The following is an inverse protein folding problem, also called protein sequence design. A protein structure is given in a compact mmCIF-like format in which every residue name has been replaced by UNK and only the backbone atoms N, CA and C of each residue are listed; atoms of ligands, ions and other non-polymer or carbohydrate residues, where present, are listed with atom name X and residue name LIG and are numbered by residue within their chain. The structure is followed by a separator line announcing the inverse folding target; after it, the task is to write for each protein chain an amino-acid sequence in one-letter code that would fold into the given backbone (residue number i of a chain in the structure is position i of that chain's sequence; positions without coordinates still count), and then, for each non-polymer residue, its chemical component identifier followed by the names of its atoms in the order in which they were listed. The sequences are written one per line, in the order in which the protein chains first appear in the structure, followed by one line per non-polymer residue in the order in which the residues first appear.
data_IF_573134899574
#
_entry.id   IF_573134899574
#
_cell.length_a   1.000
_cell.length_b   1.000
_cell.length_c   1.000
_cell.angle_alpha   90.00
_cell.angle_beta   90.00
_cell.angle_gamma   90.00
#
_symmetry.space_group_name_H-M   'P 1'
#
loop_
_entity.id
_entity.type
_entity.pdbx_description
1 polymer ?
#
# COMPACT_ATOMS: atom_id res chain seq x y z
N UNK A 1 14.43 -13.35 -6.31
CA UNK A 1 13.29 -12.88 -6.62
C UNK A 1 11.48 -12.33 -5.46
N UNK A 2 11.10 -11.22 -5.99
CA UNK A 2 9.89 -11.34 -5.07
C UNK A 2 9.03 -12.38 -4.93
N UNK A 3 8.78 -13.16 -4.04
CA UNK A 3 7.86 -14.51 -4.03
C UNK A 3 6.43 -14.05 -3.67
N UNK A 4 6.16 -12.87 -3.50
CA UNK A 4 4.38 -12.22 -3.34
C UNK A 4 4.54 -10.91 -3.60
N UNK A 5 3.46 -10.44 -4.31
CA UNK A 5 2.61 -8.77 -4.47
C UNK A 5 1.39 -8.86 -3.71
N UNK A 6 1.81 -7.66 -2.78
CA UNK A 6 0.83 -6.82 -2.07
C UNK A 6 1.04 -5.68 -2.47
N UNK A 7 -0.16 -4.92 -3.09
CA UNK A 7 -0.27 -3.66 -3.34
C UNK A 7 -1.81 -3.17 -3.53
N UNK A 8 -1.60 -1.23 -3.70
CA UNK A 8 -2.83 -0.75 -3.30
C UNK A 8 -2.70 0.42 -4.46
N UNK A 9 -2.83 -0.21 -5.54
CA UNK A 9 -3.21 1.03 -6.68
C UNK A 9 -3.68 1.67 -6.83
N UNK A 10 -3.94 2.90 -7.30
CA UNK A 10 -4.93 4.40 -7.70
C UNK A 10 -5.77 3.17 -8.44
N UNK A 11 -6.83 3.77 -8.04
CA UNK A 11 -8.35 3.20 -8.16
C UNK A 11 -9.00 3.07 -9.23
N UNK A 12 -8.72 4.66 -10.03
CA UNK A 12 -9.06 4.73 -11.15
C UNK A 12 -10.31 5.29 -11.06
N UNK A 13 -10.66 6.23 -9.72
CA UNK A 13 -11.64 7.12 -9.17
C UNK A 13 -11.79 8.26 -9.48
N UNK A 14 -10.85 9.23 -10.27
CA UNK A 14 -10.40 10.48 -10.24
C UNK A 14 -10.97 10.89 -8.41
N UNK A 15 -10.32 10.50 -7.66
CA UNK A 15 -11.06 10.96 -6.49
C UNK A 15 -10.64 12.54 -6.02
N UNK A 16 -11.93 13.72 -6.16
CA UNK A 16 -11.49 14.58 -5.70
C UNK A 16 -11.80 15.47 -4.17
N UNK A 17 -10.55 15.42 -3.65
CA UNK A 17 -10.62 16.36 -2.08
C UNK A 17 -11.28 17.03 -1.71
N UNK A 18 -11.79 17.92 -2.58
CA UNK A 18 -12.34 19.52 -2.55
C UNK A 18 -13.39 19.14 -1.99
N UNK A 19 -14.26 18.15 -2.65
CA UNK A 19 -16.10 17.53 -2.87
C UNK A 19 -16.62 18.28 -1.39
N UNK A 20 -15.76 17.54 0.22
CA UNK A 20 -15.70 17.87 1.34
C UNK A 20 -16.18 18.85 1.65
N UNK A 21 -15.05 20.26 1.64
CA UNK A 21 -14.64 21.49 1.68
C UNK A 21 -15.90 21.88 0.85
N UNK A 22 -16.24 21.93 -0.16
CA UNK A 22 -17.36 22.31 -0.75
C UNK A 22 -18.59 22.30 -0.22
N UNK A 23 -18.80 21.14 0.52
CA UNK A 23 -20.14 20.78 1.49
C UNK A 23 -20.37 20.99 2.47
N UNK A 24 -19.13 21.68 3.48
CA UNK A 24 -18.64 21.76 4.68
C UNK A 24 -18.89 20.76 5.86
N UNK A 25 -18.49 19.62 4.87
CA UNK A 25 -18.64 18.71 5.62
C UNK A 25 -17.29 18.04 6.47
N UNK A 26 -16.18 18.91 6.04
CA UNK A 26 -14.45 18.51 6.77
C UNK A 26 -14.27 20.04 6.58
N UNK A 27 -13.26 20.23 7.57
CA UNK A 27 -12.35 21.14 7.72
C UNK A 27 -10.56 21.21 7.37
N UNK A 28 -10.43 19.35 7.46
CA UNK A 28 -8.97 19.19 6.91
C UNK A 28 -8.55 19.17 5.88
N UNK A 29 -7.98 19.79 5.33
CA UNK A 29 -7.18 20.02 4.20
C UNK A 29 -6.45 18.97 3.74
N UNK A 30 -7.16 17.97 3.08
CA UNK A 30 -6.20 16.83 2.22
C UNK A 30 -6.58 17.11 0.76
N UNK A 31 -4.85 18.13 0.53
CA UNK A 31 -4.68 18.67 -0.89
C UNK A 31 -3.93 17.39 -1.40
N UNK A 32 -3.88 17.14 -2.69
CA UNK A 32 -3.05 16.50 -3.76
C UNK A 32 -4.01 15.69 -4.36
N UNK A 33 -3.71 15.27 -5.50
CA UNK A 33 -4.55 14.74 -6.74
C UNK A 33 -3.38 13.31 -6.65
N UNK A 34 -4.22 12.19 -6.41
CA UNK A 34 -3.41 10.54 -6.45
C UNK A 34 -3.09 11.01 -8.08
N UNK A 35 -1.72 10.51 -8.39
CA UNK A 35 -1.10 10.69 -9.72
C UNK A 35 -1.38 9.12 -10.30
N UNK A 36 -2.01 9.20 -11.52
CA UNK A 36 -2.24 7.91 -12.26
C UNK A 36 -4.19 7.58 -11.60
N UNK A 37 -4.74 8.48 -11.00
CA UNK A 37 -6.37 7.82 -9.95
C UNK A 37 -7.01 7.82 -10.96
N UNK A 38 -6.74 8.03 -12.80
CA UNK A 38 -7.36 7.82 -14.05
C UNK A 38 -7.74 6.07 -13.93
N UNK A 39 -6.63 5.34 -13.93
CA UNK A 39 -6.46 4.27 -14.31
C UNK A 39 -6.88 3.41 -13.32
N UNK A 40 -7.58 2.14 -13.89
CA UNK A 40 -7.83 1.02 -13.24
C UNK A 40 -7.09 -0.50 -13.53
N UNK A 41 -7.01 -0.51 -14.83
CA UNK A 41 -6.46 -1.21 -15.19
C UNK A 41 -4.56 -1.21 -15.37
N UNK A 42 -4.65 -2.45 -14.70
CA UNK A 42 -2.31 -1.61 -14.26
C UNK A 42 -2.16 -3.18 -14.87
N UNK A 43 -2.61 -3.68 -15.87
CA UNK A 43 -2.02 -4.99 -16.64
C UNK A 43 -0.23 -5.01 -16.75
N UNK A 44 -0.06 -4.02 -17.49
CA UNK A 44 1.29 -3.71 -18.11
C UNK A 44 2.40 -4.19 -16.56
N UNK A 45 1.85 -3.48 -15.10
CA UNK A 45 2.72 -3.44 -14.01
C UNK A 45 2.51 -4.91 -13.40
N UNK A 46 1.65 -5.36 -13.38
CA UNK A 46 1.49 -6.61 -13.36
C UNK A 46 2.25 -7.98 -14.01
N UNK A 47 2.19 -7.68 -15.54
CA UNK A 47 3.34 -8.41 -16.22
C UNK A 47 5.41 -8.50 -15.95
N UNK A 48 5.15 -7.53 -15.19
CA UNK A 48 6.61 -7.05 -14.44
C UNK A 48 6.88 -7.96 -13.28
N UNK A 49 6.15 -8.20 -12.68
CA UNK A 49 5.88 -9.23 -11.27
C UNK A 49 6.06 -10.56 -11.93
N UNK A 50 7.25 -11.51 -11.44
CA UNK A 50 7.50 -12.59 -11.80
C UNK A 50 7.11 -13.44 -10.69
N UNK A 51 6.73 -13.13 -9.60
CA UNK A 51 5.93 -14.12 -8.85
C UNK A 51 4.50 -14.83 -8.77
N UNK A 52 4.46 -15.99 -8.12
CA UNK A 52 2.62 -16.64 -8.35
C UNK A 52 1.49 -15.94 -7.69
N UNK A 53 2.00 -15.40 -6.55
CA UNK A 53 0.73 -14.76 -5.20
C UNK A 53 0.36 -13.21 -5.99
N UNK A 54 -0.54 -13.01 -5.57
CA UNK A 54 -0.60 -11.02 -5.46
C UNK A 54 -2.06 -11.19 -4.75
N UNK A 55 -1.96 -10.31 -3.94
CA UNK A 55 -2.87 -9.50 -3.21
C UNK A 55 -3.46 -8.19 -3.59
N UNK A 56 -4.45 -7.97 -4.42
CA UNK A 56 -4.28 -6.34 -4.86
C UNK A 56 -6.13 -5.80 -5.02
N UNK A 57 -5.45 -4.90 -4.00
CA UNK A 57 -6.64 -4.10 -2.99
C UNK A 57 -7.30 -3.25 -4.30
N UNK A 58 -8.32 -2.99 -3.90
CA UNK A 58 -9.55 -2.27 -5.52
C UNK A 58 -10.25 -1.27 -5.22
N UNK A 59 -10.78 -0.49 -5.92
CA UNK A 59 -11.84 0.27 -5.42
C UNK A 59 -13.18 -1.15 -5.71
N UNK A 60 -14.43 -0.65 -4.85
CA UNK A 60 -15.29 -1.97 -5.25
C UNK A 60 -16.07 -1.75 -6.68
N UNK A 61 -16.35 -0.73 -7.30
CA UNK A 61 -17.00 -0.41 -8.52
C UNK A 61 -16.05 -0.32 -9.55
N UNK A 62 -14.77 -0.97 -9.29
CA UNK A 62 -13.86 -1.15 -10.20
C UNK A 62 -13.29 -2.98 -10.27
N UNK A 63 -13.87 -3.18 -9.39
CA UNK A 63 -13.76 -4.75 -9.32
C UNK A 63 -13.51 -5.81 -10.06
N UNK A 64 -14.78 -5.47 -11.44
CA UNK A 64 -14.15 -6.48 -12.76
C UNK A 64 -13.27 -6.10 -13.60
N UNK A 65 -12.98 -4.64 -13.50
CA UNK A 65 -11.49 -3.75 -14.73
C UNK A 65 -10.58 -4.68 -14.21
N UNK A 66 -10.03 -4.43 -12.52
CA UNK A 66 -9.17 -4.93 -11.89
C UNK A 66 -8.98 -6.94 -11.98
N UNK A 67 -9.80 -7.14 -11.73
CA UNK A 67 -10.38 -8.66 -12.30
C UNK A 67 -9.55 -8.98 -13.64
N UNK A 68 -9.97 -8.59 -14.58
CA UNK A 68 -10.00 -8.56 -15.86
C UNK A 68 -8.27 -8.34 -15.93
N UNK A 69 -7.94 -7.28 -15.56
CA UNK A 69 -6.32 -6.97 -15.64
C UNK A 69 -5.13 -7.91 -15.30
N UNK A 70 -6.21 -8.34 -14.00
CA UNK A 70 -5.11 -9.77 -13.25
C UNK A 70 -5.22 -11.27 -14.37
N UNK A 71 -6.44 -11.46 -14.87
CA UNK A 71 -6.19 -12.51 -15.60
C UNK A 71 -5.72 -12.21 -16.81
N UNK A 72 -6.04 -11.15 -17.75
CA UNK A 72 -4.88 -10.72 -18.67
C UNK A 72 -2.96 -11.35 -17.99
N UNK A 73 -2.52 -10.85 -17.39
CA UNK A 73 -1.55 -11.41 -16.73
C UNK A 73 -1.57 -12.73 -15.99
N UNK A 74 -2.40 -13.43 -16.77
CA UNK A 74 -2.24 -15.06 -16.28
C UNK A 74 -2.60 -15.44 -14.91
N UNK A 75 -2.96 -14.48 -14.15
CA UNK A 75 -3.87 -14.95 -12.73
C UNK A 75 -4.90 -15.27 -12.69
N UNK A 76 -5.27 -16.08 -11.72
CA UNK A 76 -6.80 -16.51 -11.23
C UNK A 76 -6.91 -16.33 -10.07
N UNK A 77 -8.02 -15.50 -9.89
CA UNK A 77 -8.76 -15.01 -8.58
C UNK A 77 -9.17 -16.33 -7.52
N UNK A 78 -8.74 -16.22 -6.23
CA UNK A 78 -8.79 -17.56 -5.66
C UNK A 78 -9.85 -17.39 -4.51
N UNK A 79 -9.95 -15.59 -4.06
CA UNK A 79 -11.06 -15.25 -3.01
C UNK A 79 -10.94 -13.70 -3.54
N UNK A 80 -12.13 -13.39 -2.93
CA UNK A 80 -11.99 -11.87 -2.58
C UNK A 80 -12.12 -11.55 -0.96
N UNK A 81 -11.33 -10.59 -0.49
CA UNK A 81 -11.05 -10.26 0.47
C UNK A 81 -11.78 -8.79 0.92
N UNK A 82 -12.34 -8.81 2.02
CA UNK A 82 -12.95 -7.93 2.21
C UNK A 82 -12.43 -6.89 3.53
N UNK A 83 -12.04 -6.21 3.59
CA UNK A 83 -11.60 -4.99 4.73
C UNK A 83 -12.88 -4.06 5.55
N UNK A 84 -13.52 -4.77 6.16
CA UNK A 84 -14.33 -4.08 7.03
C UNK A 84 -13.81 -3.54 7.80
N UNK A 85 -14.15 -2.13 7.93
CA UNK A 85 -14.30 -0.87 8.49
C UNK A 85 -14.94 -0.62 9.57
N UNK A 86 -14.16 0.23 11.13
CA UNK A 86 -15.06 -0.03 12.10
C UNK A 86 -15.88 0.89 11.84
N UNK A 87 -16.25 2.36 10.86
CA UNK A 87 -16.79 3.64 10.51
C UNK A 87 -16.91 3.47 9.19
N UNK A 88 -18.31 4.05 9.09
CA UNK A 88 -18.73 4.59 7.32
C UNK A 88 -17.26 5.41 6.97
N UNK A 89 -17.00 5.54 5.37
CA UNK A 89 -16.80 6.66 5.14
C UNK A 89 -17.64 7.52 4.52
N UNK A 90 -18.18 8.69 4.53
CA UNK A 90 -18.97 9.66 4.08
C UNK A 90 -18.67 9.31 2.03
N UNK A 91 -19.78 9.35 1.98
CA UNK A 91 -19.68 9.11 0.05
C UNK A 91 -20.61 10.24 -0.45
N UNK A 92 -20.75 10.66 -1.60
CA UNK A 92 -21.53 11.27 -2.20
C UNK A 92 -22.94 10.35 -3.05
N UNK A 93 -22.80 9.58 -2.59
CA UNK A 93 -24.39 8.13 -2.87
C UNK A 93 -24.66 7.98 -1.79
N UNK A 94 -25.92 7.32 -2.08
CA UNK A 94 -27.06 7.08 -1.24
C UNK A 94 -26.71 6.17 0.13
N UNK A 95 -25.72 4.79 -0.13
CA UNK A 95 -25.00 4.14 0.57
C UNK A 95 -23.55 4.73 0.83
N UNK A 96 -23.41 4.56 2.44
CA UNK A 96 -21.32 5.29 2.61
C UNK A 96 -20.79 3.53 2.76
N UNK A 97 -19.82 3.85 2.07
CA UNK A 97 -18.75 2.69 2.07
C UNK A 97 -18.45 2.19 3.34
N UNK A 98 -18.37 1.54 4.16
CA UNK A 98 -17.52 0.65 5.30
C UNK A 98 -17.05 -0.41 5.16
N UNK A 99 -16.20 -0.60 3.54
CA UNK A 99 -15.15 -1.95 3.26
C UNK A 99 -14.90 -1.52 2.25
N UNK A 100 -13.31 -2.01 1.89
CA UNK A 100 -12.97 -2.10 0.79
C UNK A 100 -11.94 -3.58 0.63
N UNK A 101 -12.59 -3.94 -0.93
CA UNK A 101 -12.27 -5.19 -1.68
C UNK A 101 -10.71 -5.24 -1.43
N UNK A 102 -9.87 -6.28 -1.63
CA UNK A 102 -9.12 -7.00 -1.86
C UNK A 102 -8.81 -8.43 -2.92
N UNK A 103 -8.52 -8.66 -3.64
CA UNK A 103 -8.58 -9.52 -4.60
C UNK A 103 -7.07 -10.62 -4.37
N UNK A 104 -7.05 -11.48 -3.76
CA UNK A 104 -6.51 -12.82 -3.84
C UNK A 104 -6.61 -14.09 -5.25
N UNK A 105 -5.27 -13.41 -5.55
CA UNK A 105 -4.98 -14.31 -7.05
C UNK A 105 -3.80 -14.59 -7.28
N UNK A 106 -3.69 -15.88 -8.09
CA UNK A 106 -2.85 -16.97 -8.01
C UNK A 106 -2.53 -17.39 -9.41
N UNK A 107 -1.09 -17.16 -9.88
CA UNK A 107 -0.31 -17.58 -10.74
C UNK A 107 0.21 -19.49 -10.64
N UNK A 108 -0.53 -20.45 -11.70
CA UNK A 108 0.10 -21.64 -11.20
C UNK A 108 -0.20 -22.33 -10.26
N UNK A 109 0.23 -23.05 -9.13
CA UNK A 109 -0.23 -23.14 -7.80
C UNK A 109 0.27 -22.33 -6.96
N UNK A 110 0.53 -21.44 -6.56
CA UNK A 110 0.67 -20.52 -5.50
C UNK A 110 1.39 -21.47 -4.22
N UNK A 111 1.67 -20.98 -2.96
CA UNK A 111 1.81 -21.53 -2.45
C UNK A 111 1.17 -21.04 -0.83
N UNK A 112 0.89 -21.75 0.05
CA UNK A 112 0.20 -21.28 1.06
C UNK A 112 0.93 -21.88 2.51
N UNK A 113 1.09 -20.72 3.41
CA UNK A 113 2.31 -20.89 4.78
C UNK A 113 1.06 -20.54 5.80
N UNK A 114 -0.40 -19.70 5.62
CA UNK A 114 -1.31 -19.43 6.62
C UNK A 114 -1.68 -21.10 7.42
N UNK A 115 -2.50 -20.70 8.57
CA UNK A 115 -3.47 -21.27 9.23
C UNK A 115 -4.69 -21.84 7.77
N UNK A 116 -5.14 -22.68 8.34
CA UNK A 116 -6.84 -23.16 7.83
C UNK A 116 -8.32 -22.55 8.66
N UNK A 117 -7.75 -21.32 8.91
CA UNK A 117 -9.02 -20.60 9.87
C UNK A 117 -8.89 -18.91 9.44
N UNK A 118 -8.14 -18.95 8.25
CA UNK A 118 -7.97 -17.59 7.70
C UNK A 118 -9.42 -16.92 7.14
N UNK A 119 -9.84 -16.37 7.18
CA UNK A 119 -11.40 -15.72 6.85
C UNK A 119 -11.07 -14.64 5.40
N UNK A 120 -12.30 -14.48 4.55
CA UNK A 120 -12.75 -13.76 3.71
C UNK A 120 -13.02 -12.20 4.20
N UNK A 121 -13.54 -12.25 5.18
CA UNK A 121 -13.53 -11.07 5.94
C UNK A 121 -12.75 -10.52 6.92
N UNK A 122 -12.21 -9.07 6.90
CA UNK A 122 -11.73 -8.76 8.27
C UNK A 122 -11.42 -7.90 8.68
N UNK A 123 -11.98 -7.70 9.71
CA UNK A 123 -12.00 -6.63 11.03
C UNK A 123 -10.88 -6.42 11.12
N UNK A 124 -10.44 -4.93 11.18
CA UNK A 124 -9.08 -4.30 11.70
C UNK A 124 -9.53 -3.12 11.23
N UNK A 125 -8.91 -2.28 12.47
CA UNK A 125 -9.34 -1.05 13.02
C UNK A 125 -8.96 0.15 12.11
N UNK A 126 -9.27 0.80 11.96
CA UNK A 126 -8.58 2.10 10.89
C UNK A 126 -7.66 3.04 12.02
N UNK A 127 -7.63 3.40 12.83
CA UNK A 127 -6.76 4.10 13.83
C UNK A 127 -5.48 3.37 14.46
N UNK A 128 -4.72 4.10 14.98
CA UNK A 128 -4.03 3.72 16.02
C UNK A 128 -2.38 3.12 15.65
N UNK A 129 -1.53 2.67 14.69
CA UNK A 129 -0.68 2.27 14.07
C UNK A 129 0.40 3.05 13.87
N UNK A 130 0.41 4.22 13.40
CA UNK A 130 0.95 5.33 12.39
C UNK A 130 0.18 6.51 13.45
N UNK A 131 1.28 7.55 14.66
CA UNK A 131 0.54 8.62 15.30
C UNK A 131 1.37 10.19 14.06
N UNK A 132 2.49 9.45 13.16
CA UNK A 132 2.83 10.94 12.40
C UNK A 132 2.46 10.60 10.95
N UNK A 133 1.82 9.97 10.51
CA UNK A 133 1.32 10.29 9.43
C UNK A 133 -0.19 10.62 9.23
N UNK A 134 -0.73 11.88 9.33
CA UNK A 134 -1.78 12.64 8.82
C UNK A 134 -2.58 12.29 7.44
N UNK A 135 -1.80 10.88 6.86
CA UNK A 135 -2.44 10.25 5.75
C UNK A 135 -3.93 10.16 5.97
N UNK A 136 -4.83 10.29 5.36
CA UNK A 136 -6.60 9.77 5.75
C UNK A 136 -6.93 8.62 4.58
N UNK A 137 -5.77 8.35 3.81
CA UNK A 137 -6.26 7.26 3.23
C UNK A 137 -5.28 6.13 3.05
N UNK A 138 -4.30 6.44 4.37
CA UNK A 138 -3.29 4.68 4.66
C UNK A 138 -4.24 3.54 5.25
N UNK A 139 -3.88 2.77 4.54
CA UNK A 139 -4.22 1.25 4.76
C UNK A 139 -3.82 0.82 5.93
N UNK A 140 -3.87 0.32 7.34
CA UNK A 140 -3.77 -0.02 8.04
C UNK A 140 -2.51 -1.00 7.71
N UNK A 141 -1.55 -1.01 8.63
CA UNK A 141 -0.54 -2.21 8.05
C UNK A 141 -1.13 -3.47 8.23
N UNK A 142 -1.75 -3.80 8.85
CA UNK A 142 -1.95 -5.51 9.22
C UNK A 142 -2.82 -5.72 7.82
N UNK A 143 -3.87 -5.28 7.30
CA UNK A 143 -4.09 -5.03 5.41
C UNK A 143 -3.17 -5.56 4.90
N UNK A 144 -1.80 -5.24 5.03
CA UNK A 144 -0.72 -5.84 4.28
C UNK A 144 0.15 -6.75 4.64
N UNK A 145 0.02 -7.11 6.53
CA UNK A 145 0.88 -8.26 6.84
C UNK A 145 0.77 -9.23 6.94
N UNK A 146 -0.92 -9.45 7.06
CA UNK A 146 -1.94 -10.97 6.56
C UNK A 146 -1.33 -11.54 5.80
N UNK A 147 -1.23 -11.05 4.38
CA UNK A 147 -0.78 -11.26 3.05
C UNK A 147 0.14 -12.16 3.31
N UNK A 148 1.32 -11.23 3.98
CA UNK A 148 3.12 -11.77 3.75
C UNK A 148 3.12 -13.15 4.68
N UNK A 149 2.11 -12.94 6.11
CA UNK A 149 1.88 -14.39 6.51
C UNK A 149 1.88 -15.58 6.27
N UNK A 150 0.72 -15.35 5.40
CA UNK A 150 0.54 -16.34 4.90
C UNK A 150 1.04 -16.95 3.45
N UNK A 151 1.73 -16.37 2.91
CA UNK A 151 2.07 -16.34 1.51
C UNK A 151 3.67 -16.16 1.42
N UNK A 152 4.12 -15.84 2.49
CA UNK A 152 5.39 -15.68 2.78
C UNK A 152 6.59 -16.19 4.19
N UNK A 153 7.48 -16.84 4.55
CA UNK A 153 8.64 -16.47 5.11
C UNK A 153 9.23 -15.53 5.14
N UNK A 154 9.90 -15.20 6.64
CA UNK A 154 11.10 -14.31 7.01
C UNK A 154 12.29 -14.58 6.24
N UNK A 155 12.74 -13.47 5.48
CA UNK A 155 13.93 -12.95 4.77
C UNK A 155 13.07 -13.34 3.31
N UNK A 156 11.92 -13.39 2.58
CA UNK A 156 11.27 -13.29 1.11
C UNK A 156 10.66 -11.82 1.06
N UNK A 157 11.26 -11.69 -0.51
CA UNK A 157 11.15 -10.13 -0.95
C UNK A 157 9.53 -10.45 -1.56
N UNK A 158 8.78 -9.26 -0.91
CA UNK A 158 7.62 -8.44 -1.14
C UNK A 158 7.95 -7.36 -2.51
N UNK A 159 7.16 -7.69 -3.09
CA UNK A 159 6.56 -6.66 -4.46
C UNK A 159 5.65 -5.72 -4.08
N UNK A 160 6.10 -4.15 -3.99
CA UNK A 160 4.81 -3.49 -4.23
C UNK A 160 5.13 -2.33 -5.06
N UNK A 161 4.45 -2.40 -6.44
CA UNK A 161 4.74 -1.46 -7.22
C UNK A 161 3.83 0.01 -7.01
N UNK A 162 3.76 0.12 -6.11
CA UNK A 162 3.04 1.90 -5.55
C UNK A 162 2.83 1.80 -4.40
N UNK A 163 4.45 1.99 -3.77
CA UNK A 163 4.52 2.11 -2.53
C UNK A 163 3.90 2.96 -1.61
N UNK A 164 3.38 4.20 -2.26
CA UNK A 164 2.95 5.29 -1.45
C UNK A 164 4.01 5.90 0.09
N UNK A 165 2.59 6.25 1.10
CA UNK A 165 3.66 6.37 2.29
C UNK A 165 4.41 5.11 2.76
N UNK A 166 4.22 4.06 2.59
CA UNK A 166 5.17 2.86 2.56
C UNK A 166 4.64 1.64 3.50
N UNK A 167 3.19 1.92 3.61
CA UNK A 167 2.48 0.58 4.35
C UNK A 167 2.65 -0.71 4.32
N UNK A 168 3.64 -0.78 2.99
CA UNK A 168 3.92 -2.41 2.83
C UNK A 168 5.19 -3.03 3.23
N UNK A 169 5.89 -1.36 3.10
CA UNK A 169 7.40 -1.20 3.38
C UNK A 169 7.54 -1.80 5.30
N UNK A 170 6.42 -1.02 5.88
CA UNK A 170 6.38 -1.38 7.38
C UNK A 170 5.88 -2.59 8.15
N UNK A 171 4.73 -3.33 7.43
CA UNK A 171 4.20 -4.29 7.18
C UNK A 171 5.56 -5.86 6.92
N UNK A 172 6.15 -5.94 5.97
CA UNK A 172 7.18 -6.11 5.52
C UNK A 172 8.57 -5.95 6.40
N UNK A 173 8.81 -5.13 7.28
CA UNK A 173 9.60 -4.68 8.21
C UNK A 173 9.11 -5.63 9.64
N UNK A 174 8.15 -5.18 10.06
CA UNK A 174 7.49 -6.00 11.25
C UNK A 174 7.15 -7.50 11.28
N UNK A 175 7.44 -7.84 9.97
CA UNK A 175 7.26 -9.31 9.91
C UNK A 175 8.54 -9.87 9.41
N UNK A 176 9.95 -9.20 9.46
CA UNK A 176 10.84 -9.99 8.72
C UNK A 176 10.93 -10.47 6.96
N UNK A 177 10.41 -9.48 6.50
CA UNK A 177 10.21 -9.49 5.49
C UNK A 177 11.10 -8.39 4.72
N UNK A 178 11.23 -8.39 3.12
CA UNK A 178 12.25 -7.49 2.58
C UNK A 178 11.18 -6.82 1.39
N UNK A 179 11.02 -5.50 1.85
CA UNK A 179 9.82 -5.05 0.91
C UNK A 179 10.92 -4.31 -0.51
N UNK A 180 10.45 -4.69 -1.69
CA UNK A 180 10.78 -3.85 -2.98
C UNK A 180 9.43 -3.14 -3.53
N UNK A 181 10.24 -1.46 -2.75
CA UNK A 181 8.62 -1.12 -3.40
C UNK A 181 9.32 0.06 -4.49
N UNK A 182 8.03 0.62 -5.03
CA UNK A 182 8.47 1.41 -6.03
C UNK A 182 7.03 2.80 -5.89
N UNK A 183 7.77 4.07 -6.31
CA UNK A 183 6.79 5.04 -5.80
C UNK A 183 7.30 5.90 -7.23
N UNK A 184 6.40 6.79 -7.71
CA UNK A 184 6.39 7.92 -8.66
C UNK A 184 6.85 9.25 -8.45
N UNK A 185 6.17 9.18 -7.00
CA UNK A 185 6.28 10.56 -6.71
C UNK A 185 7.32 10.64 -5.51
N UNK A 186 8.18 11.44 -5.60
CA UNK A 186 9.66 11.85 -4.87
C UNK A 186 9.08 12.11 -3.62
N UNK A 187 7.71 12.79 -3.16
CA UNK A 187 7.26 13.53 -1.58
C UNK A 187 7.21 11.80 -0.99
N UNK A 188 6.31 10.90 -1.71
CA UNK A 188 5.74 9.97 -0.95
C UNK A 188 7.30 8.98 -0.71
N UNK A 189 8.08 8.87 -1.88
CA UNK A 189 9.60 8.72 -1.51
C UNK A 189 10.04 8.71 0.03
N UNK A 190 10.14 9.91 0.32
CA UNK A 190 10.55 10.74 1.40
C UNK A 190 9.85 10.27 2.28
N UNK A 191 8.62 10.36 2.19
CA UNK A 191 7.58 9.88 3.11
C UNK A 191 7.34 8.84 4.19
N UNK A 192 7.70 7.78 3.14
CA UNK A 192 7.92 6.16 3.63
C UNK A 192 9.29 5.94 3.92
N UNK A 193 10.67 6.55 3.48
CA UNK A 193 11.99 6.68 4.24
C UNK A 193 11.91 6.95 5.51
N UNK A 194 11.57 8.49 5.91
CA UNK A 194 10.97 8.73 6.57
C UNK A 194 10.59 7.85 8.16
N UNK A 195 9.37 7.43 7.68
CA UNK A 195 8.39 6.62 8.24
C UNK A 195 8.99 5.10 8.50
N UNK A 196 9.83 4.89 7.64
CA UNK A 196 11.18 3.45 7.89
C UNK A 196 11.88 3.95 8.99
N UNK A 197 12.60 4.99 9.20
CA UNK A 197 13.43 5.70 10.03
C UNK A 197 12.72 5.73 11.35
N UNK A 198 11.83 5.68 11.31
CA UNK A 198 11.48 6.28 12.50
C UNK A 198 11.10 4.79 13.55
N UNK A 199 10.52 4.05 12.66
CA UNK A 199 9.92 2.53 13.13
C UNK A 199 11.01 1.72 13.35
N UNK A 200 12.37 2.06 12.68
CA UNK A 200 13.20 0.84 12.74
C UNK A 200 14.52 1.58 13.70
N UNK A 201 14.42 2.85 13.93
CA UNK A 201 15.65 3.46 14.47
C UNK A 201 17.10 3.74 13.70
N UNK A 202 16.96 3.05 12.20
CA UNK A 202 18.06 2.82 11.14
C UNK A 202 18.12 3.92 10.47
N UNK A 203 18.79 4.54 10.04
CA UNK A 203 18.99 5.05 8.74
C UNK A 203 19.33 4.85 7.23
N UNK A 204 18.36 5.32 6.45
CA UNK A 204 18.34 4.93 5.17
C UNK A 204 19.25 5.37 4.05
N UNK A 205 20.16 4.34 3.45
CA UNK A 205 21.56 4.29 2.20
C UNK A 205 21.53 4.54 1.31
N UNK A 206 21.43 5.18 0.19
CA UNK A 206 21.41 5.19 -0.96
C UNK A 206 22.18 3.97 -1.84
N UNK A 207 21.64 2.98 -2.29
CA UNK A 207 22.04 1.86 -2.68
C UNK A 207 23.66 1.52 -3.35
N UNK A 208 23.55 2.75 -4.44
CA UNK A 208 25.04 2.98 -5.36
C UNK A 208 25.59 3.53 -4.62
N UNK A 209 25.94 4.78 -3.76
CA UNK A 209 27.06 5.00 -3.22
C UNK A 209 26.83 5.01 -1.71
N UNK A 210 26.01 4.58 -0.84
CA UNK A 210 26.14 4.76 0.35
C UNK A 210 25.45 6.18 1.58
N UNK A 211 25.46 7.10 0.16
CA UNK A 211 24.78 8.70 0.97
C UNK A 211 23.99 8.07 1.71
N UNK A 212 23.58 8.44 3.03
CA UNK A 212 22.63 8.83 3.82
C UNK A 212 21.65 9.54 3.28
N UNK A 213 20.30 9.03 3.82
CA UNK A 213 19.28 10.04 3.33
C UNK A 213 19.07 11.24 4.24
N UNK A 214 19.27 11.44 5.08
CA UNK A 214 19.50 12.91 6.08
C UNK A 214 20.67 13.80 4.97
N UNK A 215 21.79 13.12 4.62
CA UNK A 215 22.79 14.12 3.54
C UNK A 215 22.35 14.95 2.23
N UNK A 216 20.86 14.11 1.91
CA UNK A 216 20.40 14.58 0.39
C UNK A 216 19.05 15.30 0.92
N UNK A 217 18.86 15.83 1.97
CA UNK A 217 17.94 16.35 2.20
C UNK A 217 18.20 18.23 1.92
N UNK A 218 17.67 19.18 1.57
CA UNK A 218 17.56 20.46 1.13
C UNK A 218 18.51 21.42 1.80
N UNK A 219 18.34 21.03 3.62
CA UNK A 219 18.96 21.79 4.39
C UNK A 219 20.01 20.84 5.26
N UNK A 220 20.22 20.12 4.57
CA UNK A 220 21.01 19.42 5.73
C UNK A 220 23.01 19.94 5.48
N UNK A 221 22.94 21.41 6.15
CA UNK A 221 24.33 22.43 6.71
C UNK A 221 24.53 21.62 7.71
N UNK A 222 25.94 21.21 7.43
CA UNK A 222 27.02 20.60 8.64
C UNK A 222 26.53 21.53 9.86
N UNK A 223 25.72 21.80 11.00
CA UNK A 223 26.32 22.27 12.39
C UNK A 223 27.54 22.51 12.48
N UNK A 224 27.77 23.97 11.92
CA UNK A 224 29.23 24.69 12.34
C UNK A 224 29.45 24.35 13.58
N UNK A 225 30.51 23.61 13.99
CA UNK A 225 31.10 23.05 15.15
C UNK A 225 31.47 24.66 16.36
N UNK A 226 30.49 25.41 16.66
CA UNK A 226 30.85 26.25 17.53
C UNK A 226 32.26 26.22 18.47
N UNK A 227 32.81 26.60 18.11
CA UNK A 227 34.24 26.99 19.55
C UNK A 227 34.11 27.65 20.18
#
# INVERSE_FOLDING_TARGET
MPQLMVTDPPYGVQYDPEWRHRRGVNKSARTGKIKNDEIADWTPTWDLYPGEIAYVWHGALRSSIVAESLAKSRFTIRAQIIWAKERLVMSQGDYHWQHEPCWYAVRKKGHWVGDRKQTTLWTIPTGGQDVETKHATQKPVECMRRPMLNNSSSGQAIYEPFLGSGTTLIAAQSSGRVCLGIEIDPFFVDVAIRRWQAFTGEIAKRANDGVLFVELLPNSQPAEEAS
#
